data_IF_840963440899
#
_entry.id   IF_840963440899
#
_cell.length_a   1.000
_cell.length_b   1.000
_cell.length_c   1.000
_cell.angle_alpha   90.00
_cell.angle_beta   90.00
_cell.angle_gamma   90.00
#
_symmetry.space_group_name_H-M   'P 1'
#
loop_
_entity.id
_entity.type
_entity.pdbx_description
1 polymer ?
#
# COMPACT_ATOMS: atom_id res chain seq x y z
N UNK A 1 -14.50 -9.14 4.09
CA UNK A 1 -13.38 -8.59 4.74
C UNK A 1 -13.27 -7.63 5.57
N UNK A 2 -11.82 -8.42 6.70
CA UNK A 2 -11.40 -8.07 7.70
C UNK A 2 -11.96 -6.35 8.08
N UNK A 3 -11.48 -5.48 7.02
CA UNK A 3 -11.76 -3.57 7.73
C UNK A 3 -12.76 -3.55 7.67
N UNK A 4 -14.43 -4.42 7.21
CA UNK A 4 -16.04 -4.23 7.86
C UNK A 4 -16.25 -4.65 8.83
N UNK A 5 -15.81 -5.63 8.96
CA UNK A 5 -15.94 -6.61 10.50
C UNK A 5 -15.41 -5.49 11.87
N UNK A 6 -13.87 -4.98 11.48
CA UNK A 6 -13.48 -4.21 12.38
C UNK A 6 -14.23 -2.74 12.60
N UNK A 7 -14.75 -2.27 11.67
CA UNK A 7 -15.09 -0.86 11.74
C UNK A 7 -16.77 -1.32 11.88
N UNK A 8 -17.59 -2.23 12.13
CA UNK A 8 -18.45 -2.53 12.87
C UNK A 8 -18.57 -3.00 14.93
N UNK A 9 -17.22 -3.40 14.91
CA UNK A 9 -16.89 -3.49 16.47
C UNK A 9 -16.62 -1.87 17.17
N UNK A 10 -16.79 -0.74 16.21
CA UNK A 10 -17.07 0.54 17.00
C UNK A 10 -18.02 1.07 17.33
N UNK A 11 -19.51 -0.16 16.67
CA UNK A 11 -21.15 0.55 17.87
C UNK A 11 -20.74 -0.14 18.94
N UNK A 12 -20.46 -1.10 18.99
CA UNK A 12 -20.06 -2.09 20.77
C UNK A 12 -19.22 -1.58 21.54
N UNK A 13 -18.14 -1.32 20.95
CA UNK A 13 -16.93 -1.15 21.75
C UNK A 13 -16.05 0.15 21.92
N UNK A 14 -16.73 1.18 20.89
CA UNK A 14 -16.33 2.71 20.87
C UNK A 14 -15.03 2.97 19.96
N UNK A 15 -14.41 3.82 20.24
CA UNK A 15 -13.63 4.56 18.77
C UNK A 15 -12.33 3.99 19.00
N UNK A 16 -11.51 3.77 20.08
CA UNK A 16 -10.20 2.89 20.28
C UNK A 16 -10.59 1.39 20.95
N UNK A 17 -10.16 0.22 20.24
CA UNK A 17 -10.53 -1.11 20.71
C UNK A 17 -8.98 -1.71 20.85
N UNK A 18 -8.87 -2.55 21.77
CA UNK A 18 -7.69 -3.75 22.07
C UNK A 18 -8.21 -4.95 21.77
N UNK A 19 -7.53 -5.40 20.58
CA UNK A 19 -7.68 -6.78 19.84
C UNK A 19 -6.36 -8.17 20.22
N UNK A 20 -6.30 -9.36 20.03
CA UNK A 20 -5.76 -10.08 20.10
C UNK A 20 -5.91 -10.92 18.87
N UNK A 21 -4.93 -10.47 17.79
CA UNK A 21 -4.67 -11.22 16.75
C UNK A 21 -3.84 -12.15 16.75
N UNK A 22 -4.28 -13.32 17.17
CA UNK A 22 -3.22 -14.76 17.19
C UNK A 22 -2.16 -14.46 18.64
N UNK A 23 -1.24 -14.32 18.63
CA UNK A 23 -0.17 -13.92 19.75
C UNK A 23 -0.10 -12.30 19.87
N UNK A 24 -0.41 -11.73 18.57
CA UNK A 24 -0.19 -10.16 18.46
C UNK A 24 -1.36 -9.53 19.07
N UNK A 25 -0.89 -8.42 19.53
CA UNK A 25 -1.68 -7.14 20.77
C UNK A 25 -2.00 -6.18 19.69
N UNK A 26 -3.10 -6.04 19.48
CA UNK A 26 -3.13 -4.63 17.82
C UNK A 26 -4.20 -3.75 18.63
N UNK A 27 -4.31 -2.53 18.68
CA UNK A 27 -4.82 -1.24 18.81
C UNK A 27 -5.58 -1.21 17.39
N UNK A 28 -7.19 -1.18 17.15
CA UNK A 28 -7.81 -1.11 16.36
C UNK A 28 -8.39 0.84 16.42
N UNK A 29 -7.65 1.71 15.71
CA UNK A 29 -8.50 3.40 15.75
C UNK A 29 -9.95 3.10 14.18
N UNK A 30 -10.77 3.20 15.34
CA UNK A 30 -12.16 3.28 14.66
C UNK A 30 -12.93 4.36 13.77
N UNK A 31 -12.10 5.59 14.25
CA UNK A 31 -12.59 7.00 14.28
C UNK A 31 -11.36 8.26 13.76
N UNK A 32 -11.66 9.12 12.86
CA UNK A 32 -11.10 9.90 12.33
C UNK A 32 -10.64 11.14 13.34
N UNK A 33 -11.37 10.90 14.87
CA UNK A 33 -11.24 12.13 15.72
C UNK A 33 -9.29 11.01 16.43
N UNK A 34 -10.08 10.03 16.79
CA UNK A 34 -8.86 9.27 17.45
C UNK A 34 -7.36 8.94 16.52
N UNK A 35 -7.56 8.86 15.20
CA UNK A 35 -6.68 8.56 14.32
C UNK A 35 -5.76 9.98 14.19
N UNK A 36 -6.46 11.21 14.14
CA UNK A 36 -5.99 12.54 13.92
C UNK A 36 -5.73 12.79 15.10
N UNK A 37 -5.80 12.13 16.54
CA UNK A 37 -4.94 12.61 17.80
C UNK A 37 -4.08 11.30 17.31
N UNK A 38 -4.05 10.09 17.24
CA UNK A 38 -2.36 9.54 17.25
C UNK A 38 -1.50 9.91 15.74
N UNK A 39 -1.96 10.32 14.86
CA UNK A 39 -1.29 10.32 14.19
C UNK A 39 -0.51 11.92 13.80
N UNK A 40 -1.29 12.86 14.58
CA UNK A 40 -0.67 14.59 15.01
C UNK A 40 -0.07 14.57 15.71
N UNK A 41 -0.44 14.13 17.26
CA UNK A 41 -0.14 14.65 18.53
C UNK A 41 0.74 13.60 18.99
N UNK A 42 0.80 12.24 18.86
CA UNK A 42 1.26 11.08 19.13
C UNK A 42 2.15 10.30 18.14
N UNK A 43 2.58 10.69 16.83
CA UNK A 43 3.06 10.38 15.87
C UNK A 43 4.49 9.61 15.84
N UNK A 44 5.15 10.10 16.40
CA UNK A 44 6.65 9.18 16.57
C UNK A 44 6.56 8.63 17.90
N UNK A 45 5.53 8.59 18.31
CA UNK A 45 5.82 7.36 19.81
C UNK A 45 5.11 6.00 18.93
N UNK A 46 4.02 6.32 17.63
CA UNK A 46 3.52 5.24 16.59
C UNK A 46 4.77 5.29 15.77
N UNK A 47 5.61 5.74 15.51
CA UNK A 47 6.39 6.07 13.94
C UNK A 47 6.71 4.23 13.86
N UNK A 48 7.21 3.85 14.73
CA UNK A 48 8.07 2.68 14.41
C UNK A 48 6.79 1.44 14.23
N UNK A 49 7.13 0.27 13.36
CA UNK A 49 6.26 -0.55 12.02
C UNK A 49 6.50 -2.31 12.87
N UNK A 50 5.21 -2.88 12.66
CA UNK A 50 5.09 -4.24 12.90
C UNK A 50 5.39 -4.51 11.83
N UNK A 51 6.80 -5.45 11.94
CA UNK A 51 7.52 -6.53 10.69
C UNK A 51 7.46 -7.74 10.60
N UNK A 52 6.47 -7.42 9.90
CA UNK A 52 5.81 -9.51 9.47
C UNK A 52 7.16 -10.16 8.51
N UNK A 53 7.14 -11.85 9.03
CA UNK A 53 8.36 -12.25 8.95
C UNK A 53 8.34 -12.19 7.42
N UNK A 54 7.36 -12.50 6.56
CA UNK A 54 8.12 -12.00 4.88
C UNK A 54 8.67 -11.00 4.51
N UNK A 55 8.64 -10.16 5.32
CA UNK A 55 9.49 -8.80 4.93
C UNK A 55 10.77 -8.44 5.60
N UNK A 56 10.97 -9.39 6.48
CA UNK A 56 12.09 -9.93 6.97
C UNK A 56 13.55 -10.77 6.15
N UNK A 57 12.64 -11.11 5.11
CA UNK A 57 13.02 -11.69 4.08
C UNK A 57 14.64 -11.23 3.48
N UNK A 58 15.54 -11.44 3.06
CA UNK A 58 16.46 -11.01 2.87
C UNK A 58 17.08 -9.68 3.32
N UNK A 59 16.57 -9.13 4.46
CA UNK A 59 16.42 -7.98 5.29
C UNK A 59 15.83 -6.62 4.74
N UNK A 60 14.66 -7.02 3.85
CA UNK A 60 14.20 -6.24 2.77
C UNK A 60 13.78 -5.02 3.40
N UNK A 61 12.69 -5.10 4.53
CA UNK A 61 12.20 -4.21 5.88
C UNK A 61 13.46 -3.16 6.17
N UNK A 62 14.64 -3.58 5.84
CA UNK A 62 15.72 -1.85 6.27
C UNK A 62 15.85 -1.07 5.12
N UNK A 63 15.80 -1.93 4.09
CA UNK A 63 15.86 -0.73 2.74
C UNK A 63 14.70 -0.26 2.43
N UNK A 64 13.50 -0.58 2.99
CA UNK A 64 12.17 -0.24 2.37
C UNK A 64 11.54 0.96 2.94
N UNK A 65 11.26 1.75 2.10
CA UNK A 65 11.01 3.52 2.43
C UNK A 65 9.71 3.10 3.11
N UNK A 66 8.69 2.22 2.82
CA UNK A 66 7.29 1.56 3.75
C UNK A 66 7.73 1.51 4.94
N UNK A 67 8.69 0.43 4.92
CA UNK A 67 8.98 -0.33 6.17
C UNK A 67 10.06 -0.45 7.41
N UNK A 68 10.71 0.47 6.94
CA UNK A 68 12.50 0.57 7.66
C UNK A 68 12.10 1.03 9.04
N UNK A 69 12.69 0.69 10.13
CA UNK A 69 12.54 1.19 10.87
C UNK A 69 12.90 3.07 11.22
N UNK A 70 12.76 3.82 12.46
CA UNK A 70 12.31 5.23 12.13
C UNK A 70 13.72 5.43 12.59
N UNK A 71 14.37 6.14 11.97
CA UNK A 71 16.19 6.87 12.32
C UNK A 71 16.62 7.60 11.28
N UNK A 72 17.61 8.13 10.81
CA UNK A 72 18.20 9.01 10.06
C UNK A 72 18.59 8.51 8.78
N UNK A 73 18.23 6.82 8.53
CA UNK A 73 18.22 5.81 7.66
C UNK A 73 17.01 6.45 6.51
N UNK A 74 15.58 6.38 7.76
CA UNK A 74 14.44 6.34 6.93
C UNK A 74 14.27 7.52 6.35
N UNK A 75 14.76 8.41 7.60
CA UNK A 75 14.70 10.20 6.63
C UNK A 75 15.19 10.26 5.67
N UNK A 76 16.24 10.44 5.50
CA UNK A 76 17.16 9.89 4.16
C UNK A 76 16.86 9.46 3.04
N UNK A 77 16.07 8.36 3.22
CA UNK A 77 15.43 7.80 1.76
C UNK A 77 13.68 8.30 1.67
N UNK A 78 13.39 8.65 2.51
CA UNK A 78 11.87 9.54 2.76
C UNK A 78 12.18 10.84 2.16
N UNK A 79 13.12 11.25 2.05
CA UNK A 79 13.42 12.73 1.63
C UNK A 79 13.91 13.09 0.11
N UNK A 80 14.69 11.42 -0.29
CA UNK A 80 14.98 11.08 -1.52
C UNK A 80 14.13 10.46 -2.45
N UNK A 81 13.04 10.13 -2.40
CA UNK A 81 11.54 9.68 -2.61
C UNK A 81 10.66 11.12 -2.66
N UNK A 82 10.77 12.08 -1.85
CA UNK A 82 9.56 13.17 -1.75
C UNK A 82 10.31 14.09 -2.62
N UNK A 83 11.73 14.12 -3.11
CA UNK A 83 12.30 15.16 -3.51
C UNK A 83 12.17 14.42 -5.05
N UNK A 84 12.73 13.51 -5.45
CA UNK A 84 13.18 13.06 -6.65
C UNK A 84 12.24 12.16 -7.88
N UNK A 85 11.26 11.62 -6.93
CA UNK A 85 9.81 11.24 -7.40
C UNK A 85 8.63 11.43 -6.66
N UNK A 86 7.79 12.35 -6.01
CA UNK A 86 6.55 12.36 -5.59
C UNK A 86 6.63 14.50 -5.09
N UNK A 87 7.29 15.09 -6.73
CA UNK A 87 7.27 16.32 -6.53
C UNK A 87 5.79 16.38 -7.38
N UNK A 88 5.23 17.77 -7.68
CA UNK A 88 3.90 17.70 -8.98
C UNK A 88 5.09 17.98 -10.18
N UNK A 89 6.35 18.44 -10.10
CA UNK A 89 7.14 18.47 -11.57
C UNK A 89 7.25 17.23 -12.01
N UNK A 90 7.80 16.01 -11.12
CA UNK A 90 8.17 14.69 -11.17
C UNK A 90 6.92 14.06 -11.64
N UNK A 91 5.82 14.04 -10.85
CA UNK A 91 4.64 13.08 -11.27
C UNK A 91 4.05 13.58 -12.52
N UNK A 92 3.86 14.97 -13.40
CA UNK A 92 3.70 15.39 -14.08
C UNK A 92 4.18 15.54 -15.60
N UNK A 93 5.66 15.18 -15.20
CA UNK A 93 6.65 14.82 -16.44
C UNK A 93 6.34 13.45 -16.32
N UNK A 94 5.79 12.45 -15.62
CA UNK A 94 5.44 11.06 -16.31
C UNK A 94 4.11 10.84 -16.57
N UNK A 95 3.74 11.93 -17.10
CA UNK A 95 2.07 11.53 -17.03
C UNK A 95 1.90 10.92 -18.65
N UNK A 96 2.85 10.76 -19.77
CA UNK A 96 2.91 10.65 -21.24
C UNK A 96 3.09 9.16 -20.74
N UNK A 97 3.95 9.10 -20.11
CA UNK A 97 4.22 7.69 -19.72
C UNK A 97 2.51 6.56 -19.02
N UNK A 98 2.27 7.32 -18.02
CA UNK A 98 0.96 6.63 -17.41
C UNK A 98 0.18 6.67 -18.22
N UNK A 99 -0.12 7.67 -19.41
CA UNK A 99 -1.15 7.24 -20.67
C UNK A 99 -0.81 6.49 -21.14
N UNK A 100 0.13 6.09 -22.03
CA UNK A 100 0.96 5.05 -22.69
C UNK A 100 0.57 3.90 -22.96
N UNK A 101 0.50 3.06 -20.80
CA UNK A 101 0.24 2.25 -20.09
C UNK A 101 -1.18 2.27 -20.21
N UNK A 102 -1.99 3.27 -19.60
CA UNK A 102 -3.87 3.01 -20.31
C UNK A 102 -4.10 2.10 -21.44
N UNK A 103 -3.35 3.63 -22.31
CA UNK A 103 -3.62 3.00 -24.01
C UNK A 103 -3.46 1.65 -24.08
N UNK A 104 -2.22 1.09 -24.01
CA UNK A 104 -1.99 -0.51 -23.67
C UNK A 104 -2.47 -1.31 -23.54
N UNK A 105 -3.17 -1.12 -21.71
CA UNK A 105 -4.00 -1.79 -21.09
C UNK A 105 -5.65 -1.79 -22.13
N UNK A 106 -6.20 -0.67 -22.47
CA UNK A 106 -7.62 -0.66 -23.07
C UNK A 106 -7.28 -1.59 -24.31
N UNK A 107 -6.43 -1.06 -25.29
CA UNK A 107 -6.03 -1.96 -26.30
C UNK A 107 -6.06 -3.80 -26.30
N UNK A 108 -5.35 -3.90 -24.95
CA UNK A 108 -5.21 -5.55 -24.60
C UNK A 108 -6.64 -5.91 -24.52
N UNK A 109 -7.77 -4.86 -23.16
CA UNK A 109 -8.60 -5.70 -22.97
C UNK A 109 -9.87 -6.19 -24.46
N UNK A 110 -9.74 -4.62 -25.08
CA UNK A 110 -10.21 -4.70 -26.17
C UNK A 110 -10.05 -5.92 -27.78
N UNK A 111 -8.79 -6.77 -27.81
CA UNK A 111 -8.56 -7.48 -28.32
C UNK A 111 -8.91 -8.87 -27.70
N UNK A 112 -8.74 -9.26 -26.16
CA UNK A 112 -9.27 -9.80 -25.29
C UNK A 112 -11.19 -10.11 -25.46
N UNK A 113 -11.24 -9.39 -25.62
CA UNK A 113 -13.20 -9.19 -25.93
C UNK A 113 -12.88 -9.26 -27.30
N UNK A 114 -12.77 -8.95 -28.13
CA UNK A 114 -13.17 -9.34 -29.90
C UNK A 114 -12.90 -10.96 -30.22
N UNK A 115 -11.74 -11.16 -29.27
CA UNK A 115 -10.98 -13.10 -29.55
C UNK A 115 -12.32 -13.94 -28.93
N UNK A 116 -13.19 -13.65 -28.03
CA UNK A 116 -14.48 -13.84 -27.10
C UNK A 116 -15.17 -13.96 -27.95
N UNK A 117 -15.55 -13.11 -28.54
CA UNK A 117 -16.51 -13.30 -30.02
C UNK A 117 -16.04 -13.77 -30.78
N UNK A 118 -15.33 -13.98 -31.36
CA UNK A 118 -14.56 -15.15 -32.35
C UNK A 118 -15.00 -16.65 -31.60
N UNK A 119 -14.84 -16.78 -30.73
CA UNK A 119 -15.37 -18.42 -29.82
C UNK A 119 -13.93 -19.10 -30.05
N UNK A 120 -12.44 -17.97 -29.06
CA UNK A 120 -11.24 -18.09 -29.34
C UNK A 120 -11.29 -18.33 -27.79
N UNK A 121 -11.46 -19.28 -26.93
CA UNK A 121 -11.15 -18.58 -25.24
C UNK A 121 -9.53 -17.90 -25.34
N UNK A 122 -10.22 -16.97 -23.83
CA UNK A 122 -8.98 -16.46 -23.18
C UNK A 122 -7.89 -17.20 -22.97
N UNK A 123 -7.04 -16.41 -22.96
CA UNK A 123 -5.34 -17.16 -23.08
C UNK A 123 -4.66 -15.28 -22.33
N UNK A 124 -4.55 -15.78 -21.06
CA UNK A 124 -3.89 -14.91 -20.29
C UNK A 124 -2.42 -15.26 -20.79
N UNK A 125 -2.07 -14.19 -21.64
CA UNK A 125 -0.32 -14.73 -21.70
C UNK A 125 0.30 -13.78 -20.70
N UNK A 126 0.66 -14.49 -19.16
CA UNK A 126 1.07 -13.82 -18.58
C UNK A 126 2.58 -12.93 -19.12
N UNK A 127 3.09 -12.33 -19.77
CA UNK A 127 4.26 -12.37 -20.13
C UNK A 127 4.97 -12.11 -18.92
N UNK A 128 6.13 -12.91 -18.73
CA UNK A 128 7.30 -13.72 -17.58
C UNK A 128 7.93 -12.24 -17.29
N UNK A 129 7.90 -11.93 -16.21
CA UNK A 129 8.40 -10.93 -15.53
C UNK A 129 8.87 -11.92 -14.16
N UNK A 130 9.41 -13.02 -14.52
CA UNK A 130 10.00 -14.03 -13.10
C UNK A 130 11.09 -13.07 -13.35
N UNK A 131 12.18 -12.18 -12.25
CA UNK A 131 13.31 -12.26 -11.79
C UNK A 131 13.27 -12.32 -10.69
#
# INVERSE_FOLDING_TARGET
MPHRTLAGLKQQYGPVIWLKLGSTNTMAILTAKAATELFKNHDLSFAERTIIETSRSHDYYLGSVALAPYGSYWRVLRRICTVEMLTNKRINETVPIRRKCIKDLLKWIENEADMVKDGRGIQAHAHGLIY
#
